data_IF_941528376193
#
_entry.id   IF_941528376193
#
_cell.length_a   1.000
_cell.length_b   1.000
_cell.length_c   1.000
_cell.angle_alpha   90.00
_cell.angle_beta   90.00
_cell.angle_gamma   90.00
#
_symmetry.space_group_name_H-M   'P 1'
#
loop_
_entity.id
_entity.type
_entity.pdbx_description
1 polymer ?
#
# COMPACT_ATOMS: atom_id res chain seq x y z
N UNK A 1 -27.38 10.10 9.98
CA UNK A 1 -26.88 8.81 9.79
C UNK A 1 -25.55 9.00 9.64
N UNK A 2 -24.56 8.54 10.24
CA UNK A 2 -23.01 7.63 10.89
C UNK A 2 -22.67 7.25 9.29
N UNK A 3 -21.52 7.79 8.38
CA UNK A 3 -20.35 7.16 7.57
C UNK A 3 -19.54 6.96 7.88
N UNK A 4 -19.21 5.60 8.02
CA UNK A 4 -18.00 5.11 7.83
C UNK A 4 -16.94 5.33 6.24
N UNK A 5 -15.74 6.45 6.73
CA UNK A 5 -14.95 7.23 6.04
C UNK A 5 -13.97 6.02 5.98
N UNK A 6 -13.34 5.58 4.38
CA UNK A 6 -12.48 4.40 4.35
C UNK A 6 -11.03 5.52 4.56
N UNK A 7 -10.33 4.77 5.31
CA UNK A 7 -9.20 5.19 5.18
C UNK A 7 -8.04 5.34 3.38
N UNK A 8 -7.67 6.43 3.45
CA UNK A 8 -7.18 6.44 2.19
C UNK A 8 -5.54 6.16 2.57
N UNK A 9 -4.77 5.54 1.49
CA UNK A 9 -3.56 4.21 2.06
C UNK A 9 -2.63 4.64 0.47
N UNK A 10 -1.08 5.39 0.56
CA UNK A 10 -1.17 5.49 -1.03
C UNK A 10 0.44 3.97 -0.29
N UNK A 11 0.51 3.59 -1.39
CA UNK A 11 1.61 2.61 -1.77
C UNK A 11 2.72 2.84 -2.30
N UNK A 12 3.96 3.13 -1.99
CA UNK A 12 5.28 4.30 -2.70
C UNK A 12 6.27 3.10 -2.81
N UNK A 13 7.23 3.16 -4.19
CA UNK A 13 8.18 2.29 -4.76
C UNK A 13 8.39 3.24 -5.63
N UNK A 14 10.07 2.46 -6.11
CA UNK A 14 11.28 3.65 -6.69
C UNK A 14 10.04 3.88 -7.86
N UNK A 15 10.04 2.59 -8.76
CA UNK A 15 9.49 2.49 -10.05
C UNK A 15 7.88 2.49 -10.47
N UNK A 16 7.06 2.24 -9.68
CA UNK A 16 6.07 2.35 -9.52
C UNK A 16 5.80 1.09 -10.67
N UNK A 17 6.28 -0.23 -10.37
CA UNK A 17 5.99 -0.98 -11.78
C UNK A 17 5.90 -2.65 -10.85
N UNK A 18 6.64 -2.16 -9.41
CA UNK A 18 6.36 -3.96 -8.95
C UNK A 18 5.74 -4.16 -8.10
N UNK A 19 6.46 -3.50 -6.40
CA UNK A 19 6.21 -3.53 -5.22
C UNK A 19 4.81 -2.89 -5.21
N UNK A 20 4.64 -1.64 -5.50
CA UNK A 20 3.64 -0.79 -5.09
C UNK A 20 2.20 -0.97 -5.81
N UNK A 21 2.56 -1.35 -7.39
CA UNK A 21 1.53 -1.64 -7.76
C UNK A 21 0.96 -3.03 -7.35
N UNK A 22 1.59 -4.39 -6.96
CA UNK A 22 1.30 -5.15 -6.16
C UNK A 22 0.47 -5.14 -5.05
N UNK A 23 1.29 -3.70 -3.81
CA UNK A 23 0.33 -3.67 -2.53
C UNK A 23 -0.96 -3.27 -3.06
N UNK A 24 -1.06 -2.52 -4.30
CA UNK A 24 -2.30 -2.02 -3.91
C UNK A 24 -3.43 -2.31 -4.71
N UNK A 25 -3.31 -3.52 -5.54
CA UNK A 25 -4.18 -4.86 -5.97
C UNK A 25 -4.46 -5.64 -5.33
N UNK A 26 -3.48 -6.18 -4.17
CA UNK A 26 -4.07 -6.74 -3.02
C UNK A 26 -4.82 -6.26 -2.43
N UNK A 27 -4.23 -4.88 -1.85
CA UNK A 27 -4.98 -4.07 -1.14
C UNK A 27 -6.20 -4.17 -1.12
N UNK A 28 -6.84 -3.82 -2.47
CA UNK A 28 -8.15 -3.31 -2.95
C UNK A 28 -8.73 -4.36 -3.03
N UNK A 29 -8.27 -5.66 -4.00
CA UNK A 29 -9.28 -6.94 -3.60
C UNK A 29 -9.45 -7.45 -2.16
N UNK A 30 -8.33 -7.10 -1.04
CA UNK A 30 -8.77 -8.36 0.07
C UNK A 30 -9.51 -7.48 0.79
N UNK A 31 -9.51 -5.76 0.73
CA UNK A 31 -9.97 -5.34 2.08
C UNK A 31 -10.92 -3.82 1.38
N UNK A 32 -11.67 -4.02 0.23
CA UNK A 32 -12.08 -2.91 -0.19
C UNK A 32 -13.14 -2.33 0.74
N UNK A 33 -13.68 -2.53 1.82
CA UNK A 33 -14.11 -1.47 2.70
C UNK A 33 -13.96 -1.07 3.79
N UNK A 34 -12.45 -1.35 3.47
CA UNK A 34 -11.57 -0.70 4.75
C UNK A 34 -10.78 0.41 4.44
N UNK A 35 -10.42 0.95 3.01
CA UNK A 35 -9.38 1.47 2.26
C UNK A 35 -9.70 2.19 0.94
N UNK A 36 -9.28 3.27 0.75
CA UNK A 36 -9.13 3.36 -0.66
C UNK A 36 -7.91 3.59 -0.87
N UNK A 37 -6.87 2.52 -2.03
CA UNK A 37 -5.98 2.41 -1.93
C UNK A 37 -5.82 3.28 -3.20
N UNK A 38 -3.85 3.50 -3.44
CA UNK A 38 -3.72 4.19 -4.82
C UNK A 38 -1.95 3.64 -4.34
N UNK A 39 -1.28 4.36 -5.79
CA UNK A 39 0.35 3.76 -5.91
C UNK A 39 0.84 4.74 -6.69
N UNK A 40 2.26 4.21 -5.95
CA UNK A 40 2.99 5.89 -6.86
C UNK A 40 4.19 5.50 -6.93
N UNK A 41 5.22 6.16 -7.71
CA UNK A 41 6.59 6.10 -8.01
C UNK A 41 7.56 7.69 -7.52
N UNK A 42 8.58 7.47 -7.06
CA UNK A 42 9.65 8.76 -7.18
C UNK A 42 10.38 8.45 -7.93
N UNK A 43 10.14 7.66 -8.72
CA UNK A 43 11.01 7.95 -10.33
C UNK A 43 10.19 7.03 -11.35
N UNK A 44 9.18 7.09 -11.61
CA UNK A 44 8.36 5.74 -12.23
C UNK A 44 8.69 5.73 -13.82
N UNK A 45 8.74 4.27 -13.66
CA UNK A 45 8.77 3.58 -15.40
C UNK A 45 8.14 4.43 -16.08
N UNK A 46 6.83 4.27 -15.73
CA UNK A 46 5.73 4.80 -16.94
C UNK A 46 5.30 3.44 -17.36
N UNK A 47 5.39 2.18 -17.02
CA UNK A 47 4.66 1.20 -17.28
C UNK A 47 4.81 -0.03 -16.17
N UNK A 48 3.57 -0.90 -15.88
CA UNK A 48 3.53 -1.62 -14.46
C UNK A 48 3.97 -3.49 -15.62
N UNK A 49 5.18 -3.62 -14.47
CA UNK A 49 5.79 -4.65 -15.83
C UNK A 49 5.10 -6.40 -15.62
N UNK A 50 5.12 -6.31 -16.91
CA UNK A 50 4.75 -7.61 -17.60
C UNK A 50 5.08 -8.51 -16.17
N UNK A 51 6.12 -9.06 -15.52
CA UNK A 51 5.79 -10.29 -14.38
C UNK A 51 5.16 -9.93 -13.24
N UNK A 52 4.97 -8.14 -12.84
CA UNK A 52 4.28 -8.26 -11.74
C UNK A 52 2.51 -8.67 -11.92
N UNK A 53 1.68 -8.07 -13.57
CA UNK A 53 0.50 -8.38 -13.99
C UNK A 53 0.59 -10.05 -13.65
N UNK A 54 1.47 -10.54 -14.54
CA UNK A 54 1.49 -12.43 -14.55
C UNK A 54 1.44 -12.94 -13.08
N UNK A 55 2.08 -12.42 -12.32
CA UNK A 55 2.22 -12.77 -10.18
C UNK A 55 0.82 -12.53 -9.93
N UNK A 56 0.56 -11.21 -10.16
CA UNK A 56 -0.99 -10.92 -9.69
C UNK A 56 -1.93 -12.06 -9.97
N UNK A 57 -1.91 -12.25 -11.43
CA UNK A 57 -3.12 -12.62 -12.16
C UNK A 57 -3.18 -14.72 -11.84
N UNK A 58 -1.94 -14.98 -11.81
CA UNK A 58 -1.88 -16.22 -11.38
C UNK A 58 -1.81 -16.62 -9.66
N UNK A 59 -2.01 -15.95 -8.99
CA UNK A 59 -2.24 -15.49 -7.50
C UNK A 59 -3.50 -15.61 -7.36
N UNK A 60 -4.18 -15.17 -8.54
CA UNK A 60 -5.87 -14.93 -8.62
C UNK A 60 -6.21 -13.18 -7.99
N UNK A 61 -5.10 -12.79 -8.17
CA UNK A 61 -5.35 -10.64 -7.93
C UNK A 61 -5.68 -10.44 -9.49
N UNK A 62 -6.60 -9.12 -9.34
CA UNK A 62 -6.84 -8.85 -10.60
C UNK A 62 -6.04 -6.90 -10.82
N UNK A 63 -5.82 -7.58 -11.81
CA UNK A 63 -4.53 -6.28 -12.12
C UNK A 63 -4.74 -5.35 -12.54
N UNK A 64 -6.02 -5.30 -13.34
CA UNK A 64 -6.66 -4.37 -14.55
C UNK A 64 -6.52 -2.73 -13.64
N UNK A 65 -6.10 -2.02 -14.79
CA UNK A 65 -6.30 -0.70 -13.80
C UNK A 65 -5.29 0.08 -13.63
N UNK A 66 -4.43 -0.95 -13.09
CA UNK A 66 -2.81 -0.61 -12.43
C UNK A 66 -2.15 -0.01 -13.41
N UNK A 67 -1.75 1.32 -12.81
CA UNK A 67 -0.86 2.68 -13.90
C UNK A 67 0.78 2.71 -13.08
N UNK A 68 1.57 2.83 -13.82
CA UNK A 68 2.72 3.38 -13.24
C UNK A 68 2.80 5.19 -13.22
N UNK A 69 2.91 6.00 -12.03
CA UNK A 69 2.86 7.01 -12.12
C UNK A 69 3.69 7.82 -10.73
N UNK A 70 3.73 8.52 -11.09
CA UNK A 70 4.46 9.75 -9.87
C UNK A 70 4.01 9.75 -8.64
N UNK A 71 4.65 9.99 -7.56
CA UNK A 71 3.83 10.36 -5.98
C UNK A 71 3.79 11.94 -6.34
N UNK A 72 2.35 12.93 -6.50
CA UNK A 72 2.51 13.89 -6.43
C UNK A 72 2.08 14.55 -5.43
N UNK A 73 2.57 15.57 -4.93
CA UNK A 73 2.37 16.27 -3.39
C UNK A 73 0.82 16.57 -3.61
N UNK A 74 -0.22 16.75 -4.15
CA UNK A 74 -1.40 16.85 -4.08
C UNK A 74 -2.52 15.34 -3.41
N UNK A 75 -1.66 14.29 -4.22
CA UNK A 75 -1.95 12.76 -3.31
C UNK A 75 -1.23 12.76 -2.31
N UNK A 76 -0.02 12.98 -1.95
CA UNK A 76 0.70 13.04 -0.71
C UNK A 76 -0.24 13.54 0.40
N UNK A 77 -1.00 14.66 0.51
CA UNK A 77 -1.73 15.23 1.35
C UNK A 77 -2.96 14.97 1.60
N UNK A 78 -3.73 13.94 0.50
CA UNK A 78 -5.09 13.49 0.65
C UNK A 78 -4.88 12.09 1.30
N UNK A 79 -3.90 11.71 1.81
CA UNK A 79 -3.92 10.07 2.58
C UNK A 79 -3.56 10.19 3.38
N UNK A 80 -3.98 9.43 4.19
CA UNK A 80 -4.18 9.15 5.77
C UNK A 80 -3.03 8.28 6.50
N UNK A 81 -2.42 7.41 5.26
CA UNK A 81 -1.21 6.58 5.36
C UNK A 81 -0.37 6.20 3.83
N UNK A 82 1.14 6.18 4.44
CA UNK A 82 1.98 5.85 2.97
C UNK A 82 2.58 5.09 3.53
N UNK A 83 3.15 3.77 2.91
CA UNK A 83 3.73 3.17 3.33
C UNK A 83 4.77 2.99 1.79
N UNK A 84 6.04 3.02 2.55
CA UNK A 84 7.00 3.45 1.78
C UNK A 84 8.29 1.89 1.48
N UNK A 85 8.00 1.50 -0.14
CA UNK A 85 9.02 0.70 0.19
C UNK A 85 9.74 0.73 -1.24
N UNK A 86 10.11 1.87 -1.24
CA UNK A 86 11.24 2.51 -2.27
C UNK A 86 12.46 2.18 -2.14
N UNK A 87 12.97 1.56 -0.69
CA UNK A 87 14.18 1.40 0.12
C UNK A 87 15.21 2.48 0.12
N UNK A 88 14.39 3.70 0.12
CA UNK A 88 15.06 5.35 0.38
C UNK A 88 14.25 4.96 1.76
N UNK A 89 14.92 5.48 3.18
CA UNK A 89 14.22 6.39 4.20
C UNK A 89 13.24 7.32 4.29
N UNK A 90 12.06 6.90 4.76
CA UNK A 90 11.38 7.90 4.90
C UNK A 90 11.74 9.59 4.87
N UNK A 91 13.11 9.60 5.82
CA UNK A 91 13.42 10.82 6.32
C UNK A 91 14.00 12.19 5.71
N UNK A 92 14.54 10.78 4.51
CA UNK A 92 15.37 11.39 3.26
C UNK A 92 14.17 11.87 2.37
N UNK A 93 13.07 11.98 2.04
CA UNK A 93 11.75 11.46 0.80
C UNK A 93 10.82 12.18 1.25
N UNK A 94 10.36 12.48 2.47
CA UNK A 94 9.07 12.81 2.70
C UNK A 94 9.16 13.85 3.56
N UNK A 95 8.12 14.96 3.57
CA UNK A 95 8.39 16.26 4.58
C UNK A 95 7.55 15.75 6.09
N UNK A 96 6.06 15.44 5.36
CA UNK A 96 5.52 14.45 6.82
C UNK A 96 5.65 13.32 7.03
N UNK A 97 6.66 12.78 7.35
CA UNK A 97 6.91 11.26 7.36
C UNK A 97 6.25 10.97 8.35
N UNK A 98 5.36 11.58 9.47
CA UNK A 98 5.00 11.40 10.71
C UNK A 98 3.50 10.02 10.12
N UNK A 99 3.02 10.28 9.09
CA UNK A 99 1.89 9.24 8.11
C UNK A 99 2.44 7.73 7.57
N UNK A 100 4.02 8.01 7.35
CA UNK A 100 4.73 7.04 6.71
C UNK A 100 5.30 6.15 7.40
N UNK A 101 5.52 4.84 6.74
CA UNK A 101 5.62 3.63 7.21
C UNK A 101 6.67 2.89 6.66
N UNK A 102 7.94 2.92 7.01
CA UNK A 102 8.64 2.10 5.77
C UNK A 102 8.28 0.60 6.15
N UNK A 103 8.40 -0.15 4.46
CA UNK A 103 8.44 -1.31 4.75
C UNK A 103 9.87 -1.36 3.89
N UNK A 104 10.61 -2.80 4.33
CA UNK A 104 11.91 -3.05 3.73
C UNK A 104 10.89 -4.41 2.85
N UNK A 105 11.32 -4.12 1.19
CA UNK A 105 10.80 -5.38 0.25
C UNK A 105 11.67 -5.39 -0.51
N UNK A 106 12.04 -6.14 -1.15
CA UNK A 106 13.07 -6.24 -1.88
C UNK A 106 12.15 -6.47 -3.08
N UNK A 107 13.07 -5.31 -4.36
CA UNK A 107 12.86 -4.94 -5.37
C UNK A 107 12.86 -6.19 -6.77
N UNK A 108 11.73 -6.43 -6.99
CA UNK A 108 12.36 -7.77 -8.08
C UNK A 108 12.38 -7.73 -9.22
N UNK A 109 11.93 -6.38 -9.43
CA UNK A 109 12.09 -5.83 -11.21
C UNK A 109 13.41 -6.59 -11.74
N UNK A 110 13.45 -7.11 -12.83
CA UNK A 110 14.09 -7.56 -13.79
C UNK A 110 14.71 -8.85 -13.13
N UNK A 111 13.66 -9.52 -12.03
CA UNK A 111 14.58 -10.80 -11.89
C UNK A 111 13.52 -11.92 -12.35
N UNK A 112 14.01 -13.67 -11.33
CA UNK A 112 13.27 -14.14 -11.99
C UNK A 112 11.79 -14.77 -11.46
N UNK A 113 10.74 -14.93 -12.11
CA UNK A 113 9.41 -15.44 -11.56
C UNK A 113 9.56 -15.99 -10.44
N UNK A 114 10.45 -16.32 -9.77
CA UNK A 114 10.42 -17.01 -8.69
C UNK A 114 10.90 -16.18 -7.24
N UNK A 115 11.49 -15.16 -7.90
CA UNK A 115 12.00 -13.55 -7.21
C UNK A 115 10.68 -12.87 -6.80
N UNK A 116 9.65 -12.56 -7.95
CA UNK A 116 8.93 -11.90 -8.20
C UNK A 116 7.19 -12.63 -7.46
N UNK A 117 7.45 -13.75 -7.15
CA UNK A 117 6.70 -14.63 -6.24
C UNK A 117 6.98 -14.40 -4.60
N UNK A 118 7.99 -14.70 -4.29
CA UNK A 118 8.65 -14.57 -3.36
C UNK A 118 8.22 -13.06 -2.78
N UNK A 119 8.67 -11.96 -3.31
CA UNK A 119 7.70 -10.74 -3.17
C UNK A 119 6.58 -10.61 -2.98
N UNK A 120 5.78 -11.31 -3.81
CA UNK A 120 4.58 -11.35 -3.72
C UNK A 120 3.70 -11.68 -2.02
N UNK A 121 4.43 -12.64 -1.64
CA UNK A 121 4.47 -13.14 -0.69
C UNK A 121 4.34 -12.34 0.63
N UNK A 122 5.64 -11.68 0.10
CA UNK A 122 6.17 -10.71 1.54
C UNK A 122 4.93 -9.49 1.65
N UNK A 123 4.73 -9.32 0.67
CA UNK A 123 3.95 -8.19 0.05
C UNK A 123 2.18 -8.23 0.49
N UNK A 124 2.02 -9.29 0.14
CA UNK A 124 0.53 -10.03 0.69
C UNK A 124 0.79 -10.21 2.51
N UNK A 125 1.43 -10.65 3.04
CA UNK A 125 1.28 -11.33 4.25
C UNK A 125 1.52 -9.35 5.26
N UNK A 126 2.10 -8.57 4.83
CA UNK A 126 2.39 -7.20 5.20
C UNK A 126 0.75 -6.28 5.03
N UNK A 127 0.21 -6.95 3.71
CA UNK A 127 -0.71 -5.86 3.51
C UNK A 127 -2.56 -6.50 4.61
N UNK A 128 -1.73 -8.28 4.70
CA UNK A 128 -2.80 -8.55 5.54
C UNK A 128 -2.92 -8.25 7.07
N UNK A 129 -1.38 -7.90 7.39
CA UNK A 129 -1.14 -7.50 8.67
C UNK A 129 -1.77 -6.15 8.88
N UNK A 130 -1.43 -4.83 8.04
CA UNK A 130 -1.65 -4.08 8.53
C UNK A 130 -3.26 -3.60 8.03
N UNK A 131 -4.08 -4.34 7.38
CA UNK A 131 -5.19 -4.42 7.65
C UNK A 131 -6.00 -4.79 8.86
N UNK A 132 -5.39 -5.32 9.67
CA UNK A 132 -6.07 -6.60 11.01
C UNK A 132 -5.40 -5.42 11.80
N UNK A 133 -4.64 -4.42 12.11
CA UNK A 133 -4.32 -3.89 12.64
C UNK A 133 -4.57 -2.34 12.58
N UNK A 134 -5.31 -1.92 11.26
CA UNK A 134 -6.29 -0.52 10.65
C UNK A 134 -7.70 -0.79 11.67
N UNK A 135 -7.95 -2.34 10.97
CA UNK A 135 -9.40 -2.67 11.88
C UNK A 135 -9.55 -2.41 12.84
N UNK A 136 -8.70 -3.29 13.55
CA UNK A 136 -8.40 -2.87 15.47
C UNK A 136 -7.94 -1.67 15.71
N UNK A 137 -7.65 -0.63 15.02
CA UNK A 137 -7.88 0.82 15.53
C UNK A 137 -8.59 1.44 15.48
N UNK A 138 -9.71 0.82 14.59
CA UNK A 138 -10.86 1.61 13.59
C UNK A 138 -11.60 1.05 15.12
N UNK A 139 -11.90 0.04 15.69
CA UNK A 139 -12.81 -0.67 16.14
C UNK A 139 -12.67 0.24 17.81
N UNK A 140 -11.64 0.05 18.29
CA UNK A 140 -11.04 1.05 19.23
C UNK A 140 -11.15 2.44 19.45
N UNK A 141 -11.14 2.95 18.28
CA UNK A 141 -11.88 4.35 18.04
C UNK A 141 -13.19 4.59 18.14
N UNK A 142 -13.91 3.49 17.62
CA UNK A 142 -16.01 3.72 17.62
C UNK A 142 -15.88 3.37 19.07
N UNK A 143 -15.16 2.15 19.90
CA UNK A 143 -15.66 1.75 21.26
C UNK A 143 -15.97 3.12 22.43
N UNK A 144 -17.06 3.55 22.29
CA UNK A 144 -17.55 4.61 23.39
C UNK A 144 -16.69 4.46 24.57
N UNK A 145 -16.61 4.16 24.98
CA UNK A 145 -16.10 4.17 26.20
C UNK A 145 -14.95 3.99 26.97
N UNK A 146 -14.67 4.14 26.45
CA UNK A 146 -14.02 4.21 26.60
C UNK A 146 -13.19 4.99 27.09
N UNK A 147 -13.86 5.76 27.77
CA UNK A 147 -13.82 5.80 27.84
C UNK A 147 -13.70 6.17 28.68
N UNK A 148 -13.77 5.68 28.99
CA UNK A 148 -14.11 6.28 29.52
C UNK A 148 -13.92 6.63 30.14
N UNK A 149 -14.27 6.80 31.29
CA UNK A 149 -13.79 6.94 31.65
C UNK A 149 -12.96 7.71 32.35
N UNK A 150 -12.78 7.57 32.55
CA UNK A 150 -12.39 7.53 32.05
C UNK A 150 -12.05 7.44 32.25
N UNK A 151 -12.04 7.67 32.05
CA UNK A 151 -11.94 7.70 31.49
C UNK A 151 -11.02 8.16 32.01
#
# INVERSE_FOLDING_TARGET
VTRVTKLRVLFVCLGNACRSPMAEAIARQDAPDLWEVSSGGLTPLGFVAEPTIETLTKNNYRADGLESKPVLHAHWEEVDLVINMSGIEKYSVFEEYDKVEDWLVEDPYDSAPETYQRVFEDIRTRVTELAARLRNSNKTKSSPTKLDPAE
#
